data_IF_692112323481
#
_entry.id   IF_692112323481
#
_cell.length_a   1.000
_cell.length_b   1.000
_cell.length_c   1.000
_cell.angle_alpha   90.00
_cell.angle_beta   90.00
_cell.angle_gamma   90.00
#
_symmetry.space_group_name_H-M   'P 1'
#
loop_
_entity.id
_entity.type
_entity.pdbx_description
1 polymer ?
#
# COMPACT_ATOMS: atom_id res chain seq x y z
N UNK A 1 -17.57 -12.72 17.88
CA UNK A 1 -17.02 -12.26 16.96
C UNK A 1 -15.45 -12.17 17.49
N UNK A 2 -14.42 -13.16 16.83
CA UNK A 2 -13.02 -13.18 17.29
C UNK A 2 -12.29 -11.83 16.71
N UNK A 3 -12.09 -10.98 17.46
CA UNK A 3 -11.48 -9.80 17.23
C UNK A 3 -9.68 -10.28 16.14
N UNK A 4 -9.80 -9.51 14.93
CA UNK A 4 -8.24 -9.93 14.43
C UNK A 4 -6.84 -9.95 15.33
N UNK A 5 -6.69 -8.87 16.37
CA UNK A 5 -6.12 -8.87 17.36
C UNK A 5 -5.69 -10.23 17.85
N UNK A 6 -7.04 -11.02 18.72
CA UNK A 6 -6.98 -12.20 19.04
C UNK A 6 -6.12 -13.20 17.86
N UNK A 7 -5.71 -13.04 16.57
CA UNK A 7 -5.76 -13.96 15.87
C UNK A 7 -4.37 -14.05 15.27
N UNK A 8 -3.69 -12.27 15.86
CA UNK A 8 -2.13 -12.35 15.32
C UNK A 8 -1.38 -11.46 16.49
N UNK A 9 -1.78 -11.57 17.34
CA UNK A 9 -1.08 -11.13 18.87
C UNK A 9 0.45 -12.09 19.27
N UNK A 10 -0.01 -13.52 18.98
CA UNK A 10 1.09 -14.48 18.67
C UNK A 10 2.44 -14.19 18.28
N UNK A 11 1.57 -13.96 16.62
CA UNK A 11 2.60 -13.78 15.72
C UNK A 11 3.49 -12.54 15.90
N UNK A 12 3.13 -11.54 16.09
CA UNK A 12 3.67 -10.02 15.90
C UNK A 12 4.55 -9.91 17.48
N UNK A 13 3.96 -10.43 18.77
CA UNK A 13 4.84 -10.36 19.86
C UNK A 13 6.31 -10.62 20.17
N UNK A 14 6.69 -11.51 19.20
CA UNK A 14 7.85 -12.01 19.06
C UNK A 14 8.57 -10.60 18.10
N UNK A 15 8.07 -9.42 17.38
CA UNK A 15 8.87 -8.98 16.76
C UNK A 15 9.45 -7.54 17.14
N UNK A 16 10.24 -7.30 16.62
CA UNK A 16 10.97 -5.84 16.68
C UNK A 16 10.05 -4.50 16.20
N UNK A 17 9.63 -4.82 15.32
CA UNK A 17 8.91 -3.76 14.20
C UNK A 17 7.95 -4.65 13.77
N UNK A 18 6.76 -4.37 13.82
CA UNK A 18 5.82 -4.46 13.48
C UNK A 18 5.01 -4.52 11.66
N UNK A 19 5.10 -5.23 10.94
CA UNK A 19 5.06 -4.72 9.49
C UNK A 19 3.02 -4.78 9.33
N UNK A 20 2.70 -3.90 8.53
CA UNK A 20 1.51 -3.84 8.27
C UNK A 20 0.94 -3.15 6.70
N UNK A 21 0.56 -4.36 6.02
CA UNK A 21 0.74 -4.17 4.39
C UNK A 21 -1.19 -4.05 4.40
N UNK A 22 -1.28 -2.97 4.03
CA UNK A 22 -2.41 -1.92 3.31
C UNK A 22 -3.57 -1.46 4.54
N UNK A 23 -2.74 -1.16 5.87
CA UNK A 23 -3.65 -1.44 6.77
C UNK A 23 -3.30 0.10 7.97
N UNK A 24 -2.68 0.94 7.32
CA UNK A 24 -3.10 1.96 7.64
C UNK A 24 -3.61 2.73 8.45
N UNK A 25 -5.01 2.48 8.45
CA UNK A 25 -6.25 2.89 9.16
C UNK A 25 -6.04 2.45 10.65
N UNK A 26 -5.21 1.43 10.89
CA UNK A 26 -5.63 0.77 12.35
C UNK A 26 -4.27 1.18 13.34
N UNK A 27 -3.48 1.78 11.99
CA UNK A 27 -2.09 2.10 13.11
C UNK A 27 -2.54 3.09 14.21
N UNK A 28 -3.26 4.40 14.46
CA UNK A 28 -3.78 5.02 15.65
C UNK A 28 -4.20 3.80 16.86
N UNK A 29 -5.09 3.29 16.32
CA UNK A 29 -5.30 2.02 17.45
C UNK A 29 -5.22 0.84 17.81
N UNK A 30 -4.09 0.62 17.08
CA UNK A 30 -2.81 -0.26 17.17
C UNK A 30 -2.12 0.54 18.39
N UNK A 31 -1.56 1.70 17.87
CA UNK A 31 -0.70 2.71 19.00
C UNK A 31 -1.26 2.64 20.35
N UNK A 32 -2.57 3.48 20.14
CA UNK A 32 -2.99 3.44 21.54
C UNK A 32 -3.04 1.55 22.21
N UNK A 33 -3.39 0.91 21.52
CA UNK A 33 -3.15 -0.55 22.22
C UNK A 33 -2.08 -1.33 22.97
N UNK A 34 -1.27 -1.10 21.45
CA UNK A 34 -0.10 -1.66 22.51
C UNK A 34 1.07 -0.50 22.19
N UNK A 35 1.09 0.96 23.25
CA UNK A 35 1.92 1.98 23.34
C UNK A 35 3.90 1.70 23.04
N UNK A 36 4.01 0.10 22.99
CA UNK A 36 5.63 -0.01 22.94
C UNK A 36 5.93 -0.37 21.78
N UNK A 37 4.75 -0.37 20.59
CA UNK A 37 4.43 -1.06 19.40
C UNK A 37 5.35 0.13 18.38
N UNK A 38 6.26 -0.55 17.79
CA UNK A 38 6.88 0.28 16.53
C UNK A 38 6.02 -0.39 15.47
N UNK A 39 5.55 0.45 14.32
CA UNK A 39 5.36 0.05 13.01
C UNK A 39 5.57 0.47 11.82
N UNK A 40 5.67 -0.19 10.82
CA UNK A 40 6.32 0.20 9.62
C UNK A 40 4.86 -0.17 8.59
N UNK A 41 4.69 0.30 7.87
CA UNK A 41 3.54 0.26 6.71
C UNK A 41 4.63 -0.45 5.90
N UNK A 42 4.85 -1.89 5.51
CA UNK A 42 5.40 -2.46 4.63
C UNK A 42 4.87 -2.80 3.49
N UNK A 43 3.91 -2.22 3.20
CA UNK A 43 3.08 -2.62 1.77
C UNK A 43 2.04 -1.15 1.77
N UNK A 44 1.73 -0.21 0.61
CA UNK A 44 0.67 0.58 0.90
C UNK A 44 0.48 0.59 -0.14
N UNK A 45 -0.85 1.39 -0.96
CA UNK A 45 -1.21 1.87 -2.58
C UNK A 45 -0.82 3.37 -2.40
N UNK A 46 -0.70 3.69 -3.65
CA UNK A 46 -0.20 4.87 -4.03
C UNK A 46 -1.21 5.70 -4.03
N UNK A 47 -2.41 6.12 -3.83
CA UNK A 47 -3.50 7.07 -3.61
C UNK A 47 -3.17 7.12 -1.53
N UNK A 48 -3.01 6.53 -0.71
CA UNK A 48 -2.99 6.21 0.72
C UNK A 48 -1.87 6.76 0.99
N UNK A 49 -0.46 7.34 0.12
CA UNK A 49 0.51 8.31 0.87
C UNK A 49 0.44 9.57 1.45
N UNK A 50 -0.35 10.04 0.92
CA UNK A 50 -0.77 11.39 1.16
C UNK A 50 -1.49 11.18 3.00
N UNK A 51 -2.56 10.10 3.20
CA UNK A 51 -2.56 10.27 4.97
C UNK A 51 -1.82 9.31 5.42
N UNK A 52 -1.02 8.83 5.30
CA UNK A 52 0.16 7.45 5.49
C UNK A 52 1.16 8.80 6.28
N UNK A 53 1.47 9.69 5.07
CA UNK A 53 2.52 10.50 5.59
C UNK A 53 2.62 11.17 7.10
N UNK A 54 0.31 11.88 6.95
CA UNK A 54 0.14 12.81 7.95
C UNK A 54 0.16 11.81 9.24
N UNK A 55 -0.28 10.40 9.26
CA UNK A 55 0.09 9.24 10.22
C UNK A 55 1.63 9.53 10.84
N UNK A 56 2.55 9.47 9.65
CA UNK A 56 3.84 9.28 10.11
C UNK A 56 4.63 10.61 10.65
N UNK A 57 4.12 11.62 10.22
CA UNK A 57 4.34 12.99 11.07
C UNK A 57 4.13 13.03 12.32
N UNK A 58 2.85 12.26 12.61
CA UNK A 58 2.14 12.74 13.87
C UNK A 58 2.42 11.55 15.09
N UNK A 59 3.06 10.97 14.44
CA UNK A 59 2.89 9.07 15.21
C UNK A 59 4.69 8.90 15.66
N UNK A 60 5.58 9.18 16.17
CA UNK A 60 6.87 8.57 16.07
C UNK A 60 7.61 7.48 16.27
N UNK A 61 6.11 6.43 16.56
CA UNK A 61 6.32 5.21 16.34
C UNK A 61 6.55 4.29 15.38
N UNK A 62 5.63 5.24 14.21
CA UNK A 62 5.22 4.92 13.11
C UNK A 62 6.89 5.47 12.08
N UNK A 63 6.87 4.26 11.94
CA UNK A 63 8.62 4.57 10.92
C UNK A 63 9.08 5.11 9.65
N UNK A 64 7.68 4.70 9.33
CA UNK A 64 7.40 5.04 7.35
C UNK A 64 6.81 3.81 6.54
N UNK A 65 6.50 4.14 5.23
CA UNK A 65 5.79 3.31 4.88
C UNK A 65 6.53 2.89 3.29
N UNK A 66 6.28 1.76 2.71
CA UNK A 66 6.84 1.22 1.25
C UNK A 66 5.52 0.85 0.97
N UNK A 67 5.72 2.16 -0.55
CA UNK A 67 4.68 1.88 -1.64
C UNK A 67 4.74 1.02 -2.40
N UNK A 68 3.55 0.35 -3.20
CA UNK A 68 3.50 -0.72 -3.99
C UNK A 68 2.75 -0.32 -5.46
N UNK A 69 3.95 0.36 -6.36
CA UNK A 69 5.21 -0.38 -6.31
C UNK A 69 6.01 1.25 -6.67
N UNK A 70 7.13 2.20 -6.49
CA UNK A 70 8.14 2.42 -7.07
C UNK A 70 8.44 2.18 -8.46
N UNK A 71 8.61 1.07 -9.27
CA UNK A 71 9.28 1.21 -10.35
C UNK A 71 7.86 -0.47 -11.06
N UNK A 72 7.39 0.04 -12.16
CA UNK A 72 6.85 -1.28 -12.76
C UNK A 72 7.04 -2.36 -12.51
N UNK A 73 6.75 -3.86 -12.82
CA UNK A 73 7.52 -5.12 -13.19
C UNK A 73 5.91 -5.67 -14.04
N UNK A 74 6.93 -6.91 -14.58
CA UNK A 74 6.46 -8.05 -15.37
C UNK A 74 5.83 -8.92 -14.44
N UNK A 75 4.72 -9.53 -14.89
CA UNK A 75 3.65 -10.24 -14.26
C UNK A 75 2.49 -9.17 -13.41
N UNK A 76 1.72 -9.74 -12.77
CA UNK A 76 0.57 -9.13 -11.46
C UNK A 76 0.14 -8.51 -12.64
N UNK A 77 -0.28 -9.11 -13.85
CA UNK A 77 -0.55 -8.17 -15.38
C UNK A 77 -2.23 -8.03 -14.74
N UNK A 78 -1.53 -6.35 -15.08
CA UNK A 78 -2.55 -5.19 -15.36
C UNK A 78 -3.69 -4.99 -13.97
N UNK A 79 -2.74 -5.53 -12.88
CA UNK A 79 -3.26 -5.54 -11.07
C UNK A 79 -3.34 -3.73 -11.09
N UNK A 80 -2.86 -2.67 -11.52
CA UNK A 80 -2.53 -1.52 -11.72
C UNK A 80 -3.48 -0.66 -13.06
N UNK A 81 -4.03 -1.57 -14.29
CA UNK A 81 -4.91 -1.64 -15.38
C UNK A 81 -5.84 -0.16 -15.24
N UNK A 82 -6.28 0.37 -16.02
CA UNK A 82 -7.60 1.62 -15.91
C UNK A 82 -7.77 0.85 -16.92
N UNK A 83 -9.27 0.59 -16.88
CA UNK A 83 -10.60 -0.17 -18.17
C UNK A 83 -11.71 0.89 -17.84
N UNK A 84 -11.58 1.77 -18.86
CA UNK A 84 -12.72 2.90 -19.17
C UNK A 84 -14.07 2.08 -19.38
N UNK A 85 -14.11 1.13 -20.55
CA UNK A 85 -14.73 0.48 -21.35
C UNK A 85 -15.66 -0.60 -20.69
N UNK A 86 -14.31 -1.56 -19.91
CA UNK A 86 -15.21 -2.66 -19.05
C UNK A 86 -15.04 -2.52 -17.55
N UNK A 87 -16.34 -1.90 -16.92
CA UNK A 87 -16.50 -1.60 -15.42
C UNK A 87 -16.86 -2.74 -14.53
N UNK A 88 -16.80 -4.05 -15.67
CA UNK A 88 -17.14 -5.33 -15.08
C UNK A 88 -16.19 -6.43 -15.32
N UNK A 89 -15.24 -6.47 -15.52
CA UNK A 89 -14.25 -7.56 -15.16
C UNK A 89 -14.11 -8.08 -14.50
N UNK A 90 -14.24 -9.28 -14.56
CA UNK A 90 -14.31 -10.43 -12.93
C UNK A 90 -13.11 -10.47 -12.52
N UNK A 91 -11.94 -10.02 -13.14
CA UNK A 91 -10.72 -10.06 -12.79
C UNK A 91 -9.89 -8.93 -12.67
N UNK A 92 -9.07 -8.61 -11.77
CA UNK A 92 -8.64 -7.39 -11.35
C UNK A 92 -7.35 -7.54 -12.17
N UNK A 93 -6.58 -8.77 -12.71
CA UNK A 93 -5.57 -9.01 -13.82
C UNK A 93 -6.11 -8.93 -15.41
N UNK A 94 -5.26 -7.73 -15.82
CA UNK A 94 -5.47 -7.92 -17.69
C UNK A 94 -5.23 -9.63 -18.05
N UNK A 95 -6.21 -9.23 -19.67
CA UNK A 95 -5.79 -10.60 -20.63
C UNK A 95 -4.78 -10.25 -21.07
N UNK A 96 -4.22 -10.95 -22.17
CA UNK A 96 -3.44 -11.05 -23.23
C UNK A 96 -3.79 -10.08 -24.06
N UNK A 97 -3.68 -9.13 -24.62
CA UNK A 97 -1.72 -9.00 -24.25
C UNK A 97 -0.90 -8.16 -23.68
N UNK A 98 -1.84 -7.99 -21.67
CA UNK A 98 -1.16 -7.37 -20.94
C UNK A 98 -0.24 -8.36 -20.29
N UNK A 99 0.73 -7.34 -19.96
CA UNK A 99 2.30 -8.52 -19.58
C UNK A 99 2.71 -7.54 -18.34
N UNK A 100 2.48 -5.95 -18.12
CA UNK A 100 2.91 -5.64 -16.84
C UNK A 100 1.88 -5.47 -16.24
N UNK A 101 2.38 -5.07 -14.35
CA UNK A 101 1.67 -4.62 -13.81
C UNK A 101 1.00 -3.21 -13.98
N UNK A 102 1.42 -2.48 -14.40
CA UNK A 102 0.95 -1.21 -14.68
C UNK A 102 0.66 -0.77 -13.49
N UNK A 103 1.15 -0.73 -11.95
CA UNK A 103 1.16 0.11 -11.14
C UNK A 103 2.00 0.82 -10.11
N UNK A 104 3.57 0.71 -11.34
CA UNK A 104 4.24 1.95 -11.02
C UNK A 104 4.27 2.92 -10.96
N UNK A 105 5.50 4.07 -10.42
CA UNK A 105 5.69 5.48 -10.76
C UNK A 105 7.04 5.51 -11.37
N UNK A 106 7.25 4.45 -12.50
CA UNK A 106 8.48 4.47 -12.81
C UNK A 106 8.89 3.26 -13.33
N UNK A 107 8.07 3.43 -15.03
CA UNK A 107 7.88 2.30 -15.77
C UNK A 107 9.86 1.52 -16.14
N UNK A 108 9.26 0.16 -17.17
CA UNK A 108 10.03 -0.89 -16.76
C UNK A 108 11.70 -0.22 -17.59
N UNK A 109 11.51 0.73 -18.20
CA UNK A 109 12.56 1.02 -18.54
C UNK A 109 13.09 2.62 -18.11
N UNK A 110 12.70 2.93 -16.97
CA UNK A 110 13.19 4.06 -15.78
C UNK A 110 12.27 5.40 -16.34
N UNK A 111 11.55 5.27 -17.01
CA UNK A 111 10.89 6.38 -17.52
C UNK A 111 9.64 7.14 -16.02
N UNK A 112 10.06 7.79 -15.48
CA UNK A 112 8.75 8.26 -14.47
C UNK A 112 6.94 8.41 -15.13
N UNK A 113 6.16 7.95 -14.41
CA UNK A 113 4.67 7.46 -15.06
C UNK A 113 4.37 8.48 -13.78
N UNK A 114 3.26 9.57 -14.22
CA UNK A 114 2.39 10.06 -13.20
C UNK A 114 1.15 9.82 -12.58
N UNK A 115 1.90 8.14 -11.76
CA UNK A 115 0.83 7.73 -11.27
C UNK A 115 0.21 7.88 -9.93
N UNK A 116 1.29 8.48 -9.15
CA UNK A 116 1.07 9.25 -7.85
C UNK A 116 0.49 10.52 -8.36
N UNK A 117 1.16 11.20 -8.92
CA UNK A 117 0.46 12.65 -8.97
C UNK A 117 -0.64 12.83 -9.52
N UNK A 118 -1.34 11.69 -10.31
CA UNK A 118 -2.66 12.20 -10.31
C UNK A 118 -3.58 11.59 -9.36
N UNK A 119 -2.87 10.41 -8.81
CA UNK A 119 -3.85 9.85 -7.55
C UNK A 119 -4.28 10.35 -6.08
N UNK A 120 -2.98 10.85 -5.84
CA UNK A 120 -2.94 11.38 -4.60
C UNK A 120 -3.10 12.97 -4.15
N UNK A 121 -4.26 13.67 -5.27
CA UNK A 121 -4.30 14.76 -5.11
C UNK A 121 -3.62 15.93 -5.06
N UNK A 122 -2.39 15.75 -5.72
CA UNK A 122 -1.04 16.72 -5.10
C UNK A 122 -0.93 17.02 -6.76
N UNK A 123 -1.68 16.95 -7.43
CA UNK A 123 -1.53 17.36 -8.78
C UNK A 123 -2.99 18.64 -8.85
N UNK A 124 -1.95 19.82 -9.00
CA UNK A 124 -3.19 21.05 -9.26
C UNK A 124 -3.67 21.95 -8.34
#
# INVERSE_FOLDING_TARGET
MIKLQDLTDEFVAPLDVVGYNYMHYRWETDINQYPNRLICGTESLPPDVADIWSLVCKYPSILGDFVWTSMDYIGEVGIGKIDYDNIKSASPFGTWPWILAYCGDIDLIGIAVAVILQRSGLGT
#
